data_IF_661521106823
#
_entry.id   IF_661521106823
#
_cell.length_a   1.000
_cell.length_b   1.000
_cell.length_c   1.000
_cell.angle_alpha   90.00
_cell.angle_beta   90.00
_cell.angle_gamma   90.00
#
_symmetry.space_group_name_H-M   'P 1'
#
loop_
_entity.id
_entity.type
_entity.pdbx_description
1 polymer ?
#
# COMPACT_ATOMS: atom_id res chain seq x y z
N UNK A 1 -36.48 29.46 -6.30
CA UNK A 1 -36.45 27.26 -5.81
C UNK A 1 -35.90 26.66 -7.18
N UNK A 2 -35.66 25.09 -7.04
CA UNK A 2 -34.50 24.84 -8.00
C UNK A 2 -35.56 23.50 -8.59
N UNK A 3 -35.45 23.80 -10.39
CA UNK A 3 -35.77 22.73 -11.18
C UNK A 3 -35.28 20.81 -10.31
N UNK A 4 -36.27 20.16 -10.26
CA UNK A 4 -36.23 18.64 -9.71
C UNK A 4 -35.37 17.97 -11.01
N UNK A 5 -35.39 18.58 -12.21
CA UNK A 5 -34.77 17.69 -12.91
C UNK A 5 -32.79 18.21 -13.54
N UNK A 6 -32.93 19.13 -13.56
CA UNK A 6 -31.67 19.65 -14.04
C UNK A 6 -30.79 20.46 -12.62
N UNK A 7 -31.68 20.60 -11.67
CA UNK A 7 -31.28 21.07 -10.32
C UNK A 7 -30.84 22.75 -10.44
N UNK A 8 -30.83 23.40 -11.93
CA UNK A 8 -30.78 24.56 -11.83
C UNK A 8 -32.00 25.62 -11.12
N UNK A 9 -31.37 27.07 -10.55
CA UNK A 9 -32.44 27.83 -9.85
C UNK A 9 -33.54 28.31 -11.05
N UNK A 10 -35.11 28.60 -10.90
CA UNK A 10 -35.97 28.55 -11.40
C UNK A 10 -36.22 30.26 -10.59
N UNK A 11 -36.70 30.77 -12.06
CA UNK A 11 -37.30 32.11 -11.79
C UNK A 11 -38.17 32.88 -12.79
N UNK A 12 -38.76 33.56 -12.27
CA UNK A 12 -40.21 33.92 -13.01
C UNK A 12 -41.23 32.38 -13.33
N UNK A 13 -41.27 31.62 -14.07
CA UNK A 13 -42.10 30.07 -13.97
C UNK A 13 -41.64 29.04 -14.07
N UNK A 14 -42.56 28.79 -13.39
CA UNK A 14 -41.94 26.83 -13.63
C UNK A 14 -43.11 26.26 -14.02
N UNK A 15 -43.38 25.17 -13.88
CA UNK A 15 -44.33 24.01 -14.05
C UNK A 15 -44.26 23.07 -12.81
N UNK A 16 -45.72 23.48 -12.17
CA UNK A 16 -45.49 22.39 -11.04
C UNK A 16 -46.13 20.83 -11.54
N UNK A 17 -46.04 20.07 -10.68
CA UNK A 17 -46.86 18.24 -11.33
C UNK A 17 -47.64 18.25 -10.22
N UNK A 18 -48.90 16.94 -10.91
CA UNK A 18 -49.69 16.37 -9.71
C UNK A 18 -48.81 15.84 -8.67
N UNK A 19 -47.73 15.51 -9.24
CA UNK A 19 -47.00 14.47 -7.99
C UNK A 19 -46.24 14.99 -7.14
N UNK A 20 -46.32 16.82 -7.29
CA UNK A 20 -45.77 17.28 -6.42
C UNK A 20 -44.20 17.81 -6.77
N UNK A 21 -43.69 17.38 -7.79
CA UNK A 21 -42.54 18.07 -8.47
C UNK A 21 -42.59 19.43 -9.05
N UNK A 22 -41.12 20.40 -9.11
CA UNK A 22 -41.36 21.32 -9.73
C UNK A 22 -40.25 21.28 -10.79
N UNK A 23 -40.53 22.12 -12.26
CA UNK A 23 -40.05 21.68 -13.24
C UNK A 23 -39.60 22.95 -13.74
N UNK A 24 -38.21 23.33 -14.36
CA UNK A 24 -38.21 24.34 -15.85
C UNK A 24 -38.96 24.23 -16.45
N UNK A 25 -39.50 25.26 -17.51
CA UNK A 25 -40.25 25.05 -18.64
C UNK A 25 -39.23 24.14 -19.31
N UNK A 26 -38.07 24.28 -20.09
CA UNK A 26 -37.00 23.40 -20.85
C UNK A 26 -37.09 21.73 -20.42
N UNK A 27 -37.27 21.56 -18.92
CA UNK A 27 -37.64 20.04 -18.80
C UNK A 27 -39.01 19.45 -18.58
N UNK A 28 -39.49 20.50 -18.65
CA UNK A 28 -41.04 19.86 -18.36
C UNK A 28 -41.56 19.60 -19.88
N UNK A 29 -41.04 20.66 -21.01
CA UNK A 29 -41.46 20.02 -22.46
C UNK A 29 -40.52 19.37 -22.86
N UNK A 30 -39.09 19.04 -22.52
CA UNK A 30 -38.11 17.97 -22.99
C UNK A 30 -39.06 16.58 -22.01
N UNK A 31 -39.66 15.97 -21.09
CA UNK A 31 -39.96 15.74 -20.87
C UNK A 31 -41.35 15.01 -21.00
N UNK A 32 -42.60 16.18 -21.87
CA UNK A 32 -43.16 15.61 -22.61
C UNK A 32 -43.34 15.36 -23.25
N UNK A 33 -42.28 15.66 -24.49
CA UNK A 33 -41.54 15.04 -25.27
C UNK A 33 -41.09 13.83 -26.09
N UNK A 34 -40.64 13.39 -24.20
CA UNK A 34 -40.13 11.93 -23.73
C UNK A 34 -40.88 10.89 -23.69
N UNK A 35 -40.88 10.01 -22.98
CA UNK A 35 -41.49 9.14 -22.36
C UNK A 35 -42.17 9.19 -20.99
N UNK A 36 -42.54 10.63 -20.93
CA UNK A 36 -42.92 11.38 -20.09
C UNK A 36 -43.17 11.42 -18.52
N UNK A 37 -42.25 10.50 -17.74
CA UNK A 37 -42.04 9.93 -16.26
C UNK A 37 -41.34 11.29 -15.41
N UNK A 38 -41.91 11.57 -14.00
CA UNK A 38 -40.77 12.69 -13.75
C UNK A 38 -40.00 12.14 -13.16
N UNK A 39 -38.63 12.97 -13.04
CA UNK A 39 -37.54 12.17 -12.48
C UNK A 39 -37.24 11.51 -11.28
N UNK A 40 -37.92 12.41 -10.19
CA UNK A 40 -38.01 12.49 -8.73
C UNK A 40 -38.71 10.73 -8.46
N UNK A 41 -40.33 10.45 -8.68
CA UNK A 41 -40.91 9.39 -8.48
C UNK A 41 -41.35 8.30 -9.36
N UNK A 42 -40.94 8.43 -10.52
CA UNK A 42 -41.11 7.60 -12.08
C UNK A 42 -42.92 7.47 -11.97
N UNK A 43 -43.43 8.74 -11.84
CA UNK A 43 -44.93 8.64 -11.81
C UNK A 43 -44.82 9.53 -13.25
N UNK A 44 -45.82 8.58 -14.40
CA UNK A 44 -46.12 8.72 -15.95
C UNK A 44 -46.95 10.22 -15.77
N UNK A 45 -45.99 11.28 -16.52
CA UNK A 45 -46.92 12.83 -16.46
C UNK A 45 -47.24 12.86 -17.78
N UNK A 46 -48.16 13.63 -17.94
CA UNK A 46 -48.81 14.26 -19.38
C UNK A 46 -49.11 15.77 -19.05
N UNK A 47 -49.57 16.33 -20.40
CA UNK A 47 -49.87 17.91 -20.09
C UNK A 47 -50.84 18.22 -19.57
N UNK A 48 -51.99 17.48 -18.88
CA UNK A 48 -53.08 18.05 -18.25
C UNK A 48 -52.50 17.52 -16.45
N UNK A 49 -51.53 16.64 -16.45
CA UNK A 49 -50.62 16.50 -15.25
C UNK A 49 -49.80 17.47 -14.71
N UNK A 50 -49.47 18.65 -15.95
CA UNK A 50 -48.32 19.88 -15.69
C UNK A 50 -48.97 21.06 -15.90
N UNK A 51 -48.45 21.55 -14.53
CA UNK A 51 -49.46 23.41 -15.00
C UNK A 51 -48.43 24.48 -14.58
N UNK A 52 -48.49 24.99 -15.30
CA UNK A 52 -47.46 26.45 -15.10
C UNK A 52 -47.87 27.50 -13.77
N UNK A 53 -46.86 27.76 -13.49
CA UNK A 53 -47.13 28.27 -12.08
C UNK A 53 -45.98 29.45 -11.71
N UNK A 54 -46.71 30.72 -12.17
CA UNK A 54 -45.88 32.01 -11.18
C UNK A 54 -45.18 31.69 -10.04
N UNK A 55 -43.79 31.51 -9.77
CA UNK A 55 -42.78 31.60 -8.70
C UNK A 55 -42.99 32.97 -7.58
N UNK A 56 -43.02 33.94 -8.46
CA UNK A 56 -43.18 35.17 -7.83
C UNK A 56 -44.39 36.16 -8.55
N UNK A 57 -45.51 35.92 -7.92
CA UNK A 57 -46.86 36.45 -8.06
C UNK A 57 -46.68 37.40 -7.37
N UNK A 58 -47.32 38.68 -8.37
CA UNK A 58 -47.37 39.96 -7.68
C UNK A 58 -48.47 40.25 -6.43
N UNK A 59 -48.16 41.48 -5.43
CA UNK A 59 -49.41 41.59 -4.02
C UNK A 59 -51.25 41.64 -5.31
N UNK A 60 -51.31 42.39 -6.64
CA UNK A 60 -52.69 42.26 -7.09
C UNK A 60 -52.93 40.64 -6.77
N UNK A 61 -52.33 40.15 -7.82
CA UNK A 61 -52.53 38.83 -8.28
C UNK A 61 -53.10 37.83 -6.78
N UNK A 62 -52.14 38.37 -5.88
CA UNK A 62 -52.25 37.39 -4.59
C UNK A 62 -53.60 38.21 -3.62
N UNK A 63 -53.66 39.08 -3.87
CA UNK A 63 -54.92 39.85 -3.04
C UNK A 63 -56.14 39.11 -3.96
N UNK A 64 -56.02 39.08 -5.29
CA UNK A 64 -57.43 38.86 -6.04
C UNK A 64 -57.53 36.98 -5.93
N UNK A 65 -56.45 36.50 -5.59
CA UNK A 65 -56.59 34.59 -5.50
C UNK A 65 -56.93 34.22 -4.69
N UNK A 66 -56.99 35.45 -3.49
CA UNK A 66 -57.33 35.63 -1.73
C UNK A 66 -58.58 35.87 -1.31
N UNK A 67 -59.30 36.74 -2.53
CA UNK A 67 -60.58 37.27 -2.23
C UNK A 67 -62.09 35.97 -2.59
N UNK A 68 -62.45 36.36 -1.50
CA UNK A 68 -63.62 35.28 -0.64
C UNK A 68 -63.24 34.10 -0.28
N UNK A 69 -61.65 33.62 -0.07
CA UNK A 69 -61.28 32.40 0.50
C UNK A 69 -61.58 32.78 2.14
N UNK A 70 -61.70 31.90 2.98
CA UNK A 70 -62.39 31.65 4.21
C UNK A 70 -60.77 31.32 4.61
N UNK A 71 -60.74 32.18 6.25
CA UNK A 71 -59.53 31.95 6.92
C UNK A 71 -59.37 30.64 7.08
N UNK A 72 -59.94 29.16 7.05
CA UNK A 72 -59.67 28.28 7.49
C UNK A 72 -59.05 27.65 5.95
N UNK A 73 -59.46 28.10 4.79
CA UNK A 73 -58.82 27.57 3.89
C UNK A 73 -57.81 27.98 3.68
N UNK A 74 -57.16 29.25 3.69
CA UNK A 74 -56.32 30.11 3.76
C UNK A 74 -55.36 29.54 4.54
N UNK A 75 -55.25 29.14 5.98
CA UNK A 75 -54.38 28.53 6.93
C UNK A 75 -54.39 27.03 6.38
N UNK A 76 -55.06 26.38 5.28
CA UNK A 76 -54.94 25.11 4.93
C UNK A 76 -54.19 25.26 3.85
N UNK A 77 -54.09 26.37 3.33
CA UNK A 77 -53.41 26.46 2.04
C UNK A 77 -51.72 26.98 2.21
N UNK A 78 -51.86 27.62 3.13
CA UNK A 78 -50.62 28.56 3.39
C UNK A 78 -49.72 27.25 4.33
N UNK A 79 -50.42 26.64 4.92
CA UNK A 79 -49.74 24.86 5.66
C UNK A 79 -49.01 24.17 4.40
N UNK A 80 -49.87 24.11 3.33
CA UNK A 80 -49.55 23.07 2.17
C UNK A 80 -48.21 23.36 1.50
N UNK A 81 -48.35 25.01 0.91
CA UNK A 81 -47.22 25.71 0.40
C UNK A 81 -45.69 25.17 1.22
N UNK A 82 -46.07 26.03 2.50
CA UNK A 82 -44.75 25.67 3.60
C UNK A 82 -44.22 24.35 3.36
N UNK A 83 -45.58 23.28 3.69
CA UNK A 83 -44.95 22.13 3.08
C UNK A 83 -44.25 21.47 2.38
N UNK A 84 -44.86 22.22 1.12
CA UNK A 84 -43.93 22.03 -0.39
C UNK A 84 -42.64 22.41 -0.18
N UNK A 85 -42.54 23.44 0.29
CA UNK A 85 -41.29 24.46 0.32
C UNK A 85 -40.60 23.46 0.88
N UNK A 86 -40.91 22.83 1.98
CA UNK A 86 -39.90 22.20 3.27
C UNK A 86 -39.31 20.68 2.14
N UNK A 87 -40.30 20.12 1.68
CA UNK A 87 -40.43 19.11 0.68
C UNK A 87 -39.16 19.42 -0.44
N UNK A 88 -39.18 20.12 -1.07
CA UNK A 88 -38.39 21.19 -2.31
C UNK A 88 -37.22 21.10 -1.87
N UNK A 89 -36.84 21.87 -0.26
CA UNK A 89 -35.60 21.57 -0.14
C UNK A 89 -34.89 20.66 0.77
N UNK A 90 -35.62 19.25 1.20
CA UNK A 90 -35.03 17.91 1.13
C UNK A 90 -34.61 17.67 0.30
N UNK A 91 -35.08 17.50 -0.76
CA UNK A 91 -35.00 16.96 -2.27
C UNK A 91 -33.68 17.71 -2.49
N UNK A 92 -33.36 18.79 -2.43
CA UNK A 92 -32.30 19.64 -2.82
C UNK A 92 -31.33 19.11 -2.03
N UNK A 93 -31.50 18.96 -0.78
CA UNK A 93 -29.95 18.35 -0.13
C UNK A 93 -29.78 16.99 -0.10
N UNK A 94 -30.96 15.87 -0.32
CA UNK A 94 -30.52 14.65 -0.92
C UNK A 94 -29.81 14.59 -2.14
N UNK A 95 -30.46 15.38 -3.39
CA UNK A 95 -29.33 15.58 -4.64
C UNK A 95 -27.86 15.87 -4.27
N UNK A 96 -27.73 16.62 -2.95
CA UNK A 96 -26.37 17.52 -3.16
C UNK A 96 -25.49 16.15 -2.57
N UNK A 97 -26.32 16.00 -1.31
CA UNK A 97 -25.84 14.50 -0.09
C UNK A 97 -25.73 13.23 -1.42
N UNK A 98 -26.52 12.90 -2.39
CA UNK A 98 -26.05 11.28 -3.12
C UNK A 98 -24.84 11.94 -4.24
N UNK A 99 -24.45 13.07 -4.37
CA UNK A 99 -23.30 13.90 -5.41
C UNK A 99 -22.40 13.30 -4.47
N UNK A 100 -22.20 13.70 -3.26
CA UNK A 100 -21.36 13.54 -2.54
C UNK A 100 -20.50 11.93 -2.00
N UNK A 101 -21.70 11.42 -1.66
CA UNK A 101 -21.52 9.96 -1.39
C UNK A 101 -21.13 9.10 -3.04
N UNK A 102 -21.38 9.61 -3.59
CA UNK A 102 -21.11 8.82 -5.06
C UNK A 102 -19.70 9.18 -5.10
N UNK A 103 -19.21 10.49 -5.34
CA UNK A 103 -17.65 10.95 -5.52
C UNK A 103 -16.57 10.61 -4.05
N UNK A 104 -17.60 9.92 -3.23
CA UNK A 104 -16.77 9.51 -1.90
C UNK A 104 -16.75 7.28 -2.14
N UNK A 105 -17.67 7.50 -2.68
CA UNK A 105 -17.49 5.83 -3.40
C UNK A 105 -16.45 5.69 -4.58
N UNK A 106 -16.35 6.77 -5.22
CA UNK A 106 -15.88 6.30 -6.23
C UNK A 106 -14.19 6.41 -5.88
N UNK A 107 -13.60 7.30 -4.86
CA UNK A 107 -12.77 7.31 -4.09
C UNK A 107 -12.05 6.33 -3.30
N UNK A 108 -13.20 5.92 -2.92
CA UNK A 108 -12.54 4.21 -2.15
C UNK A 108 -12.27 3.30 -2.92
N UNK A 109 -13.25 3.17 -3.86
CA UNK A 109 -12.89 1.81 -5.33
C UNK A 109 -11.73 2.24 -5.17
N UNK A 110 -11.45 3.55 -6.25
CA UNK A 110 -10.08 3.51 -6.83
C UNK A 110 -8.91 3.54 -6.03
N UNK A 111 -8.90 3.74 -4.83
CA UNK A 111 -8.30 3.75 -3.40
C UNK A 111 -8.07 2.14 -3.23
N UNK A 112 -8.83 1.09 -3.22
CA UNK A 112 -8.88 0.25 -2.76
C UNK A 112 -8.53 -0.73 -3.69
N UNK A 113 -8.73 -0.46 -5.48
CA UNK A 113 -8.18 -1.22 -6.79
C UNK A 113 -6.62 -1.04 -6.62
N UNK A 114 -6.06 0.31 -6.49
CA UNK A 114 -4.34 0.19 -6.27
C UNK A 114 -3.47 -0.39 -4.81
N UNK A 115 -4.60 -0.66 -4.01
CA UNK A 115 -4.22 -1.34 -3.10
C UNK A 115 -4.12 -3.35 -3.42
N UNK A 116 -5.48 -3.47 -3.88
CA UNK A 116 -4.81 -4.86 -4.26
C UNK A 116 -3.79 -4.63 -5.40
N UNK A 117 -3.68 -3.95 -6.67
CA UNK A 117 -2.89 -4.22 -7.57
C UNK A 117 -1.38 -4.41 -6.67
N UNK A 118 -1.47 -3.46 -5.76
CA UNK A 118 0.30 -3.25 -5.05
C UNK A 118 0.43 -5.02 -4.65
N UNK A 119 -0.90 -5.06 -3.42
CA UNK A 119 -0.96 -6.78 -2.52
C UNK A 119 -0.20 -7.43 -3.90
N UNK A 120 -0.72 -7.46 -5.33
CA UNK A 120 -0.55 -8.21 -5.85
C UNK A 120 1.30 -7.74 -6.84
N UNK A 121 1.35 -7.17 -6.88
CA UNK A 121 2.72 -7.35 -7.12
C UNK A 121 3.28 -7.46 -6.18
N UNK A 122 3.75 -7.60 -5.22
CA UNK A 122 4.25 -7.62 -3.99
C UNK A 122 4.15 -9.26 -3.71
N UNK A 123 3.16 -10.00 -3.75
CA UNK A 123 2.93 -11.33 -3.66
C UNK A 123 3.51 -11.85 -4.69
N UNK A 124 3.76 -11.54 -6.17
CA UNK A 124 4.56 -11.87 -7.52
C UNK A 124 5.74 -11.73 -7.08
N UNK A 125 5.95 -10.80 -6.96
CA UNK A 125 7.31 -10.86 -6.08
C UNK A 125 8.46 -11.48 -5.27
N UNK A 126 7.45 -11.52 -4.85
CA UNK A 126 7.66 -12.64 -3.27
C UNK A 126 7.70 -14.09 -3.76
N UNK A 127 6.91 -14.63 -4.76
CA UNK A 127 6.75 -15.92 -5.12
C UNK A 127 8.09 -16.60 -6.21
N UNK A 128 8.38 -14.97 -6.73
CA UNK A 128 9.32 -15.38 -7.82
C UNK A 128 10.55 -15.29 -6.99
N UNK A 129 10.78 -15.19 -5.96
CA UNK A 129 12.26 -14.61 -4.91
C UNK A 129 11.95 -16.25 -3.90
N UNK A 130 11.16 -16.62 -3.60
CA UNK A 130 10.96 -17.92 -3.11
C UNK A 130 11.66 -19.20 -4.04
N UNK A 131 10.91 -19.40 -5.29
CA UNK A 131 11.64 -20.09 -6.25
C UNK A 131 13.29 -19.73 -6.52
N UNK A 132 13.57 -18.58 -6.41
CA UNK A 132 15.24 -18.60 -6.48
C UNK A 132 15.71 -18.58 -5.85
N UNK A 133 14.68 -18.89 -4.29
CA UNK A 133 15.61 -19.43 -3.31
C UNK A 133 16.36 -21.10 -3.40
N UNK A 134 14.72 -21.57 -3.74
CA UNK A 134 14.92 -22.98 -3.94
C UNK A 134 15.83 -23.43 -5.04
N UNK A 135 15.65 -23.16 -6.09
CA UNK A 135 16.66 -23.46 -7.20
C UNK A 135 18.26 -23.40 -6.56
N UNK A 136 18.55 -21.60 -6.04
CA UNK A 136 19.53 -21.91 -5.24
C UNK A 136 20.32 -22.80 -4.68
N UNK A 137 19.32 -23.35 -3.44
CA UNK A 137 19.22 -23.95 -2.43
C UNK A 137 19.79 -25.59 -3.26
N UNK A 138 18.96 -25.75 -4.26
CA UNK A 138 19.09 -27.39 -5.28
C UNK A 138 20.46 -26.83 -5.43
N UNK A 139 20.91 -25.54 -6.23
CA UNK A 139 22.34 -25.37 -7.03
C UNK A 139 23.41 -26.02 -5.71
N UNK A 140 23.07 -25.77 -4.63
CA UNK A 140 24.16 -25.16 -3.25
C UNK A 140 24.74 -26.82 -2.86
N UNK A 141 23.12 -27.86 -3.10
CA UNK A 141 23.14 -28.72 -2.47
C UNK A 141 23.85 -30.16 -3.60
N UNK A 142 23.98 -29.66 -4.85
CA UNK A 142 24.36 -30.32 -5.91
C UNK A 142 25.76 -30.01 -5.78
N UNK A 143 26.37 -28.76 -5.74
CA UNK A 143 27.56 -28.34 -5.67
C UNK A 143 28.48 -28.90 -4.76
N UNK A 144 27.43 -29.03 -3.12
CA UNK A 144 27.98 -30.05 -2.46
C UNK A 144 28.78 -30.98 -2.65
N UNK A 145 27.51 -32.27 -3.14
CA UNK A 145 28.05 -33.63 -3.42
C UNK A 145 29.35 -34.01 -4.28
N UNK A 146 29.33 -33.00 -5.32
CA UNK A 146 30.45 -32.88 -6.53
C UNK A 146 31.52 -32.34 -5.46
N UNK A 147 32.06 -31.45 -5.02
CA UNK A 147 32.90 -31.52 -4.53
C UNK A 147 33.63 -32.26 -3.51
N UNK A 148 32.12 -32.90 -2.94
CA UNK A 148 33.07 -34.27 -1.64
C UNK A 148 33.33 -35.23 -2.62
N UNK A 149 32.24 -36.02 -3.54
CA UNK A 149 33.00 -37.05 -4.60
C UNK A 149 34.25 -35.90 -5.37
N UNK A 150 34.89 -35.22 -6.00
CA UNK A 150 35.83 -34.79 -5.75
C UNK A 150 37.12 -34.95 -5.08
N UNK A 151 37.27 -34.46 -3.81
CA UNK A 151 37.81 -34.83 -3.07
C UNK A 151 37.89 -36.11 -2.73
N UNK A 152 36.90 -37.38 -2.31
CA UNK A 152 37.27 -38.62 -2.40
C UNK A 152 38.11 -39.03 -3.72
N UNK A 153 38.04 -38.86 -5.03
CA UNK A 153 38.58 -39.27 -6.03
C UNK A 153 40.05 -38.29 -5.89
N UNK A 154 40.40 -37.38 -5.22
CA UNK A 154 41.79 -36.57 -4.82
C UNK A 154 42.22 -37.64 -3.89
N UNK A 155 41.74 -38.35 -3.10
CA UNK A 155 42.08 -38.70 -2.10
C UNK A 155 42.19 -40.10 -2.40
N UNK A 156 41.87 -41.11 -3.16
CA UNK A 156 41.99 -42.06 -3.89
C UNK A 156 43.15 -41.63 -4.57
N UNK A 157 43.55 -41.09 -5.29
CA UNK A 157 44.50 -40.47 -6.35
C UNK A 157 45.91 -40.24 -5.79
N UNK A 158 45.81 -39.69 -4.54
CA UNK A 158 47.22 -39.40 -3.74
C UNK A 158 46.89 -40.47 -3.26
N UNK A 159 46.40 -41.49 -2.59
CA UNK A 159 46.68 -43.04 -2.29
C UNK A 159 47.60 -44.03 -3.14
N UNK A 160 47.01 -43.89 -4.48
CA UNK A 160 47.28 -44.66 -5.73
C UNK A 160 48.94 -43.99 -6.17
N UNK A 161 48.98 -43.04 -6.34
CA UNK A 161 50.44 -42.48 -6.04
C UNK A 161 51.70 -42.40 -4.95
N UNK A 162 51.34 -42.38 -3.83
CA UNK A 162 51.84 -42.81 -2.74
C UNK A 162 52.10 -44.47 -2.96
N UNK A 163 51.25 -45.04 -3.43
CA UNK A 163 51.86 -46.55 -3.76
C UNK A 163 52.52 -47.02 -5.09
N UNK A 164 52.73 -46.07 -6.20
CA UNK A 164 53.78 -45.96 -6.93
C UNK A 164 54.99 -45.44 -7.00
N UNK A 165 55.41 -44.55 -5.86
CA UNK A 165 56.05 -43.47 -5.30
C UNK A 165 57.04 -44.89 -4.91
N UNK A 166 56.30 -45.24 -3.79
CA UNK A 166 57.20 -46.85 -3.28
C UNK A 166 57.52 -47.58 -3.81
N UNK A 167 57.03 -48.17 -4.87
CA UNK A 167 57.20 -49.32 -5.90
C UNK A 167 58.48 -48.78 -6.51
N UNK A 168 58.67 -47.73 -7.18
CA UNK A 168 59.27 -47.02 -8.02
C UNK A 168 60.97 -46.81 -7.26
N UNK A 169 60.49 -46.46 -5.36
CA UNK A 169 61.66 -46.53 -4.89
C UNK A 169 62.61 -47.49 -4.58
N UNK A 170 61.34 -48.51 -4.32
CA UNK A 170 61.86 -49.97 -4.03
C UNK A 170 63.05 -50.65 -5.61
N UNK A 171 62.07 -50.60 -6.42
CA UNK A 171 63.10 -51.06 -7.59
C UNK A 171 64.26 -50.48 -7.88
N UNK A 172 63.82 -48.79 -7.71
CA UNK A 172 65.43 -48.47 -7.75
C UNK A 172 66.74 -48.90 -6.59
N UNK A 173 65.98 -48.68 -5.92
CA UNK A 173 67.34 -49.62 -4.48
C UNK A 173 66.86 -51.27 -4.99
N UNK A 174 66.38 -52.21 -5.38
CA UNK A 174 66.96 -53.08 -6.37
C UNK A 174 67.82 -53.08 -6.86
N UNK A 175 67.70 -52.34 -8.02
CA UNK A 175 68.76 -52.22 -9.39
C UNK A 175 70.09 -51.46 -8.63
N UNK A 176 69.65 -50.53 -7.53
CA UNK A 176 71.45 -49.77 -7.32
C UNK A 176 71.96 -50.85 -6.10
N UNK A 177 71.33 -52.08 -5.82
CA UNK A 177 71.67 -53.56 -4.97
C UNK A 177 72.43 -54.12 -6.11
N UNK A 178 72.10 -54.53 -7.04
CA UNK A 178 72.29 -55.58 -7.79
C UNK A 178 73.46 -54.78 -8.90
N UNK A 179 73.57 -53.37 -8.87
CA UNK A 179 74.67 -52.92 -9.85
C UNK A 179 75.62 -53.41 -8.67
N UNK A 180 75.90 -52.81 -7.16
CA UNK A 180 76.47 -52.67 -6.53
C UNK A 180 77.22 -54.20 -6.16
N UNK A 181 76.24 -55.40 -6.14
CA UNK A 181 76.65 -56.85 -6.19
C UNK A 181 77.23 -57.05 -7.49
N UNK A 182 77.21 -56.71 -8.45
CA UNK A 182 77.69 -56.53 -9.87
C UNK A 182 79.54 -56.01 -10.21
N UNK A 183 80.00 -55.54 -8.97
CA UNK A 183 80.89 -54.43 -9.35
C UNK A 183 81.88 -54.91 -7.77
N UNK A 184 81.73 -55.57 -6.98
CA UNK A 184 82.67 -56.05 -6.21
C UNK A 184 82.96 -57.96 -6.05
N UNK A 185 84.57 -57.82 -6.31
CA UNK A 185 84.88 -59.09 -5.47
C UNK A 185 85.00 -58.55 -3.75
N UNK A 186 85.12 -59.40 -3.32
CA UNK A 186 84.91 -59.47 -1.28
C UNK A 186 86.18 -59.20 -1.12
N UNK A 187 85.61 -57.91 -0.30
CA UNK A 187 86.92 -57.94 0.82
C UNK A 187 86.07 -56.56 1.87
N UNK A 188 85.60 -57.13 3.15
CA UNK A 188 86.50 -56.40 3.99
C UNK A 188 86.99 -55.10 4.22
N UNK A 189 87.01 -54.36 5.16
CA UNK A 189 88.17 -53.73 6.35
C UNK A 189 87.96 -52.34 6.07
N UNK A 190 88.16 -51.76 7.36
CA UNK A 190 88.63 -50.21 7.96
C UNK A 190 87.76 -49.54 7.99
N UNK A 191 87.62 -48.60 9.57
CA UNK A 191 87.46 -47.90 9.92
C UNK A 191 88.74 -46.39 9.60
N UNK A 192 88.57 -45.35 9.16
CA UNK A 192 89.28 -44.23 9.39
C UNK A 192 88.85 -42.91 10.06
N UNK A 193 88.68 -42.00 11.11
CA UNK A 193 88.59 -41.25 11.55
C UNK A 193 89.52 -40.22 10.83
N UNK A 194 88.92 -38.87 10.17
CA UNK A 194 90.07 -37.78 10.26
C UNK A 194 89.00 -36.51 10.41
N UNK A 195 89.30 -35.81 11.35
CA UNK A 195 88.45 -34.74 11.61
C UNK A 195 89.60 -33.35 10.88
N UNK A 196 89.41 -32.21 10.51
CA UNK A 196 88.56 -31.07 10.83
C UNK A 196 88.43 -29.60 9.54
N UNK A 197 87.85 -28.84 10.31
CA UNK A 197 88.55 -27.04 9.53
C UNK A 197 87.46 -26.34 8.88
N UNK A 198 86.66 -25.86 9.22
CA UNK A 198 86.78 -24.32 9.36
C UNK A 198 85.75 -24.25 10.21
N UNK A 199 86.58 -23.09 11.05
CA UNK A 199 85.89 -21.96 12.51
C UNK A 199 85.10 -21.12 12.15
N UNK A 200 84.45 -20.84 12.90
CA UNK A 200 83.28 -19.30 13.10
C UNK A 200 83.66 -17.95 13.31
N UNK A 201 83.57 -17.09 13.05
CA UNK A 201 82.56 -16.60 14.53
C UNK A 201 80.95 -16.10 14.45
N UNK A 202 80.72 -15.76 15.43
CA UNK A 202 79.09 -15.62 16.03
C UNK A 202 78.70 -14.46 16.12
N UNK A 203 77.20 -13.76 16.49
CA UNK A 203 76.32 -12.86 17.32
C UNK A 203 74.83 -13.21 16.28
N UNK A 204 74.06 -12.98 16.75
CA UNK A 204 73.01 -12.68 18.21
C UNK A 204 72.03 -12.69 18.24
N UNK A 205 71.01 -13.38 19.36
CA UNK A 205 69.50 -13.45 19.55
C UNK A 205 68.99 -14.07 18.95
N UNK A 206 67.57 -15.09 19.72
CA UNK A 206 67.03 -14.85 20.56
C UNK A 206 66.13 -16.41 20.34
N UNK A 207 65.76 -16.82 21.89
CA UNK A 207 65.21 -17.69 22.48
C UNK A 207 63.62 -18.34 22.21
N UNK A 208 63.86 -19.31 22.19
CA UNK A 208 62.81 -20.63 22.90
C UNK A 208 61.10 -20.28 22.90
N UNK A 209 60.68 -21.20 22.05
CA UNK A 209 59.34 -21.80 22.36
C UNK A 209 58.84 -21.81 23.50
N UNK A 210 56.95 -21.38 23.25
CA UNK A 210 55.93 -22.78 23.84
C UNK A 210 54.53 -21.58 23.87
N UNK A 211 53.88 -22.44 23.39
CA UNK A 211 52.10 -22.43 23.86
C UNK A 211 51.34 -21.85 23.64
N UNK A 212 50.09 -22.34 22.94
CA UNK A 212 48.66 -22.16 23.02
C UNK A 212 48.33 -20.97 22.99
N UNK A 213 46.68 -21.45 21.85
CA UNK A 213 45.48 -21.04 21.66
C UNK A 213 44.83 -19.59 20.87
N UNK A 214 43.99 -20.08 19.94
CA UNK A 214 42.78 -18.65 19.66
C UNK A 214 42.95 -18.26 18.35
N UNK A 215 41.97 -18.20 17.23
CA UNK A 215 41.97 -17.58 16.09
C UNK A 215 40.94 -16.45 16.08
N UNK A 216 41.15 -15.25 15.53
CA UNK A 216 40.04 -14.18 15.42
C UNK A 216 40.49 -13.15 14.36
N UNK A 217 39.69 -12.56 13.86
CA UNK A 217 39.97 -11.96 12.75
C UNK A 217 39.77 -10.36 12.84
N UNK A 218 40.17 -9.69 11.78
CA UNK A 218 40.12 -8.09 11.35
C UNK A 218 41.06 -7.66 9.97
N UNK A 219 40.50 -7.87 9.14
CA UNK A 219 39.70 -6.45 8.36
C UNK A 219 40.18 -5.12 8.26
N UNK A 220 40.50 -4.72 7.27
CA UNK A 220 40.42 -3.01 7.07
C UNK A 220 41.47 -2.79 6.56
N UNK A 221 42.12 -1.38 5.23
CA UNK A 221 41.33 -1.63 4.03
C UNK A 221 42.23 -0.65 3.39
N UNK A 222 41.91 -0.34 1.93
CA UNK A 222 41.68 1.21 1.10
C UNK A 222 41.99 0.65 -0.82
N UNK A 223 40.86 1.12 -1.07
CA UNK A 223 41.01 1.82 -1.94
C UNK A 223 41.88 2.52 -2.96
N UNK A 224 41.41 2.61 -4.71
CA UNK A 224 40.33 3.29 -5.41
C UNK A 224 40.60 2.76 -6.85
N UNK A 225 39.43 2.80 -7.23
CA UNK A 225 38.94 4.02 -8.15
C UNK A 225 37.90 3.50 -8.95
N UNK A 226 36.97 4.97 -8.61
CA UNK A 226 35.87 5.24 -10.39
C UNK A 226 35.03 4.20 -10.79
N UNK A 227 33.55 3.89 -11.09
CA UNK A 227 33.00 5.87 -11.00
C UNK A 227 30.96 5.15 -11.33
N UNK A 228 30.02 5.73 -10.66
CA UNK A 228 28.99 6.58 -10.82
C UNK A 228 27.90 5.06 -11.13
N UNK A 229 26.75 4.78 -10.81
CA UNK A 229 25.57 5.62 -10.18
C UNK A 229 24.27 4.88 -9.53
N UNK A 230 24.01 5.17 -8.50
CA UNK A 230 22.84 5.01 -8.12
C UNK A 230 22.89 5.36 -6.41
N UNK A 231 22.05 6.35 -6.25
CA UNK A 231 21.44 7.11 -4.66
C UNK A 231 20.23 6.29 -4.44
N UNK A 232 20.73 5.84 -2.77
CA UNK A 232 19.11 5.47 -2.31
C UNK A 232 19.16 6.73 -1.06
N UNK A 233 18.07 6.60 -1.13
CA UNK A 233 17.68 7.64 -0.01
C UNK A 233 16.56 6.84 1.39
N UNK A 234 17.40 7.88 2.81
CA UNK A 234 17.40 6.74 3.73
C UNK A 234 16.80 8.22 4.33
N UNK A 235 15.59 8.13 5.19
CA UNK A 235 15.03 9.38 5.75
C UNK A 235 14.84 8.56 7.17
N UNK A 236 15.80 9.95 8.20
CA UNK A 236 15.51 9.61 9.67
C UNK A 236 15.55 10.99 10.52
N UNK A 237 14.31 11.20 10.74
CA UNK A 237 14.15 12.03 11.74
C UNK A 237 14.80 12.88 12.63
N UNK A 238 14.60 13.87 12.93
CA UNK A 238 14.97 14.60 14.06
C UNK A 238 15.03 16.11 13.85
N UNK A 239 14.15 16.80 14.58
CA UNK A 239 14.41 18.14 15.09
C UNK A 239 15.66 18.59 15.83
N UNK A 240 15.73 19.56 16.33
CA UNK A 240 15.48 20.66 16.92
C UNK A 240 15.43 21.70 16.61
N UNK A 241 14.56 23.16 17.31
CA UNK A 241 14.64 24.20 17.22
C UNK A 241 15.87 25.50 17.46
N UNK A 242 15.55 26.31 16.90
CA UNK A 242 15.77 27.69 17.70
C UNK A 242 15.14 29.09 17.12
N UNK A 243 14.47 29.83 17.93
CA UNK A 243 13.24 31.11 17.84
C UNK A 243 13.78 32.07 17.53
N UNK A 244 12.93 32.99 16.39
CA UNK A 244 13.18 34.21 16.70
C UNK A 244 11.75 35.02 16.82
N UNK A 245 11.68 36.39 17.43
CA UNK A 245 10.48 36.72 18.10
C UNK A 245 10.19 37.80 17.39
N UNK A 246 9.12 37.89 16.87
CA UNK A 246 7.86 38.93 16.99
C UNK A 246 7.86 40.29 16.67
N UNK A 247 6.82 41.45 16.49
CA UNK A 247 5.28 41.32 17.23
C UNK A 247 4.50 41.69 15.69
N UNK A 248 3.42 41.42 16.48
CA UNK A 248 2.08 42.57 15.30
C UNK A 248 0.47 41.91 15.64
N UNK A 249 0.06 42.67 16.84
CA UNK A 249 -1.20 42.93 16.67
C UNK A 249 -2.44 41.33 16.75
N UNK A 250 -2.64 41.69 18.51
CA UNK A 250 -4.55 42.02 19.09
C UNK A 250 -5.47 41.18 18.34
N UNK A 251 -6.27 40.54 19.48
CA UNK A 251 -7.63 40.47 19.41
C UNK A 251 -7.97 39.08 19.91
N UNK A 252 -8.31 39.06 21.84
CA UNK A 252 -9.56 38.70 23.04
C UNK A 252 -9.89 37.01 22.42
N UNK A 253 -9.77 36.80 23.41
CA UNK A 253 -10.01 35.67 24.50
C UNK A 253 -11.71 34.78 23.61
N UNK A 254 -12.04 33.55 24.07
CA UNK A 254 -12.84 32.90 25.18
C UNK A 254 -12.72 31.55 25.03
N UNK A 255 -12.31 31.14 25.94
CA UNK A 255 -12.40 29.59 26.64
C UNK A 255 -13.92 29.32 27.21
N UNK A 256 -14.33 28.04 26.95
CA UNK A 256 -15.19 27.28 27.47
C UNK A 256 -16.92 26.59 27.01
N UNK A 257 -17.14 25.77 26.72
CA UNK A 257 -17.66 24.08 27.70
C UNK A 257 -18.35 23.46 26.59
N UNK A 258 -18.07 22.13 26.83
CA UNK A 258 -18.61 20.86 26.22
C UNK A 258 -19.57 20.50 27.16
N UNK A 259 -19.91 19.71 26.62
CA UNK A 259 -20.98 18.57 28.19
C UNK A 259 -20.50 17.28 27.04
N UNK A 260 -19.63 16.31 26.72
CA UNK A 260 -19.82 15.01 27.68
C UNK A 260 -21.04 13.91 27.04
N UNK A 261 -20.59 13.06 26.51
CA UNK A 261 -20.67 11.80 26.87
C UNK A 261 -19.43 10.91 26.78
N UNK A 262 -18.91 10.51 27.56
CA UNK A 262 -17.68 9.85 28.05
C UNK A 262 -17.83 8.12 28.09
N UNK A 263 -17.23 6.77 27.14
CA UNK A 263 -16.71 5.62 27.41
C UNK A 263 -15.34 5.53 26.59
N UNK A 264 -14.49 5.41 27.81
CA UNK A 264 -13.21 4.83 27.44
C UNK A 264 -13.39 3.77 26.73
N UNK A 265 -11.99 3.70 25.74
CA UNK A 265 -11.36 2.30 25.11
C UNK A 265 -10.93 2.77 23.91
N UNK A 266 -9.31 2.39 24.17
CA UNK A 266 -8.88 2.65 22.61
C UNK A 266 -8.69 1.94 21.27
N UNK A 267 -9.61 2.81 21.00
CA UNK A 267 -10.35 2.26 19.73
C UNK A 267 -9.64 2.29 18.58
N UNK A 268 -9.10 1.17 18.09
CA UNK A 268 -8.50 0.66 16.60
C UNK A 268 -8.95 1.31 15.33
N UNK A 269 -8.31 1.92 14.63
CA UNK A 269 -9.00 2.68 13.94
C UNK A 269 -9.60 1.97 12.48
N UNK A 270 -8.96 0.78 12.53
CA UNK A 270 -9.69 -0.37 11.76
C UNK A 270 -10.85 -0.88 11.99
N UNK A 271 -11.32 -0.84 13.20
CA UNK A 271 -12.39 -1.34 13.54
C UNK A 271 -13.74 -0.55 13.61
N UNK A 272 -13.36 0.70 13.36
CA UNK A 272 -14.97 1.62 12.90
C UNK A 272 -14.97 1.43 11.41
N UNK A 273 -14.09 1.49 10.56
CA UNK A 273 -13.60 1.13 9.56
C UNK A 273 -14.61 -0.02 8.76
N UNK A 274 -14.51 -1.40 9.54
CA UNK A 274 -15.03 -2.35 9.32
C UNK A 274 -16.44 -2.58 9.74
N UNK A 275 -17.08 -1.60 10.70
CA UNK A 275 -18.33 -1.44 10.66
C UNK A 275 -18.96 -0.37 9.88
N UNK A 276 -18.56 0.00 9.40
CA UNK A 276 -19.14 1.46 8.17
C UNK A 276 -19.18 -0.04 6.77
N UNK A 277 -18.22 -1.07 6.83
CA UNK A 277 -18.32 -1.17 5.48
C UNK A 277 -19.27 -2.46 5.14
N UNK A 278 -19.80 -3.38 6.61
CA UNK A 278 -20.04 -4.53 6.52
C UNK A 278 -21.47 -4.57 7.65
N UNK A 279 -22.13 -3.86 7.54
CA UNK A 279 -23.55 -3.78 8.09
C UNK A 279 -24.18 -3.44 6.75
N UNK A 280 -25.22 -4.63 6.94
CA UNK A 280 -26.48 -4.61 6.02
C UNK A 280 -27.27 -3.60 6.37
N UNK A 281 -26.96 -2.59 5.74
CA UNK A 281 -28.02 -1.42 5.87
C UNK A 281 -29.41 -2.26 5.20
N UNK A 282 -30.52 -2.79 6.09
CA UNK A 282 -31.91 -3.02 5.91
C UNK A 282 -32.23 -1.29 5.55
N UNK A 283 -32.75 -1.40 4.08
CA UNK A 283 -33.53 -0.81 3.30
C UNK A 283 -34.92 0.34 3.89
N UNK A 284 -34.34 1.70 3.87
CA UNK A 284 -35.51 2.12 4.95
C UNK A 284 -36.77 1.79 3.64
N UNK A 285 -37.46 1.23 3.87
CA UNK A 285 -38.81 0.72 2.94
C UNK A 285 -39.31 2.18 3.28
N UNK A 286 -38.95 3.21 2.15
CA UNK A 286 -40.03 4.06 1.66
C UNK A 286 -41.41 4.27 2.14
N UNK A 287 -41.71 5.04 3.19
CA UNK A 287 -43.13 5.08 3.51
C UNK A 287 -43.99 5.41 2.88
N UNK A 288 -44.45 4.73 1.85
CA UNK A 288 -45.37 4.76 0.85
C UNK A 288 -46.78 4.72 1.66
N UNK A 289 -46.79 5.75 2.35
CA UNK A 289 -47.86 6.21 3.14
C UNK A 289 -47.80 7.77 3.07
N UNK A 290 -47.43 8.31 2.52
CA UNK A 290 -48.05 9.77 2.48
C UNK A 290 -49.20 10.44 1.49
N UNK A 291 -50.39 10.92 1.92
CA UNK A 291 -51.47 10.86 1.71
C UNK A 291 -51.03 11.63 -0.04
N UNK A 292 -51.56 11.62 -0.66
CA UNK A 292 -51.74 12.77 -2.06
C UNK A 292 -52.17 14.21 -2.03
N UNK A 293 -51.82 14.98 -1.27
CA UNK A 293 -51.87 16.64 -1.06
C UNK A 293 -52.47 17.03 -2.33
N UNK A 294 -52.15 16.92 -3.78
CA UNK A 294 -52.49 17.60 -4.43
C UNK A 294 -53.17 17.14 -5.36
N UNK A 295 -55.00 16.67 -5.02
CA UNK A 295 -56.01 16.17 -5.74
C UNK A 295 -56.92 18.11 -5.65
#
# INVERSE_FOLDING_TARGET
>A
MRCNACWREVEGRAVSTTCGHLLCTDDANKILSNDGACPICDQVLSKSLMKPVDINPNDEWINMAMAGISPQILMKSAYRSVMFYIGQKELEMQFKMNRIVAQCRQKCEMMQEKFTEKLEQVHTAYQKMTKRCQMMQQEIEVLTKDNQELQEKFAEKSRQKRKLDEMYDQLRSEFESVKRSAIQPASNYYNRNDNDLFSNPPNIMDERQTGRKGPKEDVWPARQNSNNSGGRFDISIGSPAKQAVSPGNAGNRKVGAHPVFGAGGTSNPSMNLRNLILSPIKRPQLSRNRPQLFT
#
